data_IF_736502845767
#
_entry.id   IF_736502845767
#
_cell.length_a   1.000
_cell.length_b   1.000
_cell.length_c   1.000
_cell.angle_alpha   90.00
_cell.angle_beta   90.00
_cell.angle_gamma   90.00
#
_symmetry.space_group_name_H-M   'P 1'
#
loop_
_entity.id
_entity.type
_entity.pdbx_description
1 polymer ?
#
# COMPACT_ATOMS: atom_id res chain seq x y z
N UNK A 1 -1.18 15.56 -7.69
CA UNK A 1 -1.87 15.71 -6.25
C UNK A 1 -3.20 15.00 -5.72
N UNK A 2 -3.20 14.37 -4.70
CA UNK A 2 -4.69 14.12 -4.30
C UNK A 2 -4.53 14.60 -2.88
N UNK A 3 -5.92 16.02 -3.10
CA UNK A 3 -6.63 16.83 -1.82
C UNK A 3 -4.54 17.64 -1.46
N UNK A 4 -4.80 17.46 -0.59
CA UNK A 4 -3.17 18.57 -0.38
C UNK A 4 -1.87 17.39 -0.25
N UNK A 5 -2.07 15.96 -0.24
CA UNK A 5 -0.70 15.61 -0.36
C UNK A 5 -0.03 15.23 -2.09
N UNK A 6 0.91 15.18 -2.35
CA UNK A 6 1.55 14.83 -4.00
C UNK A 6 1.61 13.15 -3.65
N UNK A 7 0.98 12.28 -4.79
CA UNK A 7 1.05 11.16 -5.36
C UNK A 7 2.56 10.96 -5.98
N UNK A 8 3.41 12.05 -5.94
CA UNK A 8 5.08 11.22 -6.50
C UNK A 8 5.64 12.03 -5.64
N UNK A 9 7.22 11.59 -5.23
CA UNK A 9 7.79 11.65 -4.24
C UNK A 9 8.69 12.87 -4.86
N UNK A 10 9.09 12.97 -5.86
CA UNK A 10 10.03 13.58 -6.95
C UNK A 10 8.55 14.96 -7.35
N UNK A 11 9.16 16.40 -7.27
CA UNK A 11 8.49 17.03 -7.32
C UNK A 11 8.54 17.85 -8.67
N UNK A 12 9.25 17.28 -9.71
CA UNK A 12 9.08 17.48 -11.07
C UNK A 12 9.70 16.61 -12.09
N UNK A 13 8.81 15.50 -12.21
CA UNK A 13 8.70 14.26 -12.91
C UNK A 13 9.43 15.53 -14.65
N UNK A 14 10.22 14.69 -14.96
CA UNK A 14 10.68 15.26 -16.38
C UNK A 14 10.86 14.41 -17.11
N UNK A 15 10.29 14.48 -18.03
CA UNK A 15 10.35 12.83 -19.37
C UNK A 15 10.88 13.61 -20.64
N UNK A 16 11.88 13.30 -21.26
CA UNK A 16 12.91 13.14 -22.13
C UNK A 16 12.37 13.76 -23.23
N UNK A 17 12.81 15.27 -24.04
CA UNK A 17 11.89 15.11 -25.22
C UNK A 17 10.53 15.49 -24.87
N UNK A 18 9.95 16.12 -23.67
CA UNK A 18 8.61 16.53 -23.70
C UNK A 18 8.70 17.80 -22.33
N UNK A 19 7.73 18.72 -22.50
CA UNK A 19 7.28 20.04 -21.94
C UNK A 19 6.20 19.66 -21.38
N UNK A 20 6.15 19.90 -20.18
CA UNK A 20 5.07 20.15 -18.92
C UNK A 20 4.14 21.27 -19.73
N UNK A 21 2.84 20.99 -19.94
CA UNK A 21 1.95 21.94 -20.60
C UNK A 21 1.21 23.10 -19.29
N UNK A 22 0.81 21.92 -18.56
CA UNK A 22 0.19 22.30 -17.74
C UNK A 22 -0.44 21.70 -16.10
N UNK A 23 -0.88 21.91 -15.25
CA UNK A 23 -1.72 21.02 -14.50
C UNK A 23 -2.94 21.08 -14.59
N UNK A 24 -3.73 19.71 -15.06
CA UNK A 24 -5.31 19.77 -15.65
C UNK A 24 -5.44 19.80 -13.84
N UNK A 25 -6.92 20.40 -13.34
CA UNK A 25 -7.63 20.38 -11.93
C UNK A 25 -8.37 19.11 -12.42
N UNK A 26 -8.39 18.69 -11.09
CA UNK A 26 -9.87 17.43 -10.65
C UNK A 26 -11.05 18.26 -10.64
N UNK A 27 -12.32 17.52 -11.66
CA UNK A 27 -13.23 18.08 -11.42
C UNK A 27 -13.96 17.66 -10.38
N UNK A 28 -14.23 16.57 -9.62
CA UNK A 28 -14.14 16.07 -8.35
C UNK A 28 -13.44 16.25 -6.86
N UNK A 29 -13.97 17.50 -6.53
CA UNK A 29 -12.88 17.59 -5.31
C UNK A 29 -13.34 17.17 -4.10
N UNK A 30 -14.40 16.08 -4.04
CA UNK A 30 -15.02 15.09 -2.85
C UNK A 30 -14.98 14.06 -3.46
N UNK A 31 -13.42 13.68 -3.01
CA UNK A 31 -12.66 12.77 -4.41
C UNK A 31 -12.95 11.03 -3.07
N UNK A 32 -13.10 11.09 -1.57
CA UNK A 32 -12.87 10.09 -0.77
C UNK A 32 -14.21 9.12 -1.12
N UNK A 33 -15.31 9.54 -1.45
CA UNK A 33 -16.26 8.73 -1.75
C UNK A 33 -15.99 7.87 -2.66
N UNK A 34 -15.85 8.65 -4.17
CA UNK A 34 -15.51 8.27 -5.45
C UNK A 34 -14.41 7.00 -5.38
N UNK A 35 -13.24 7.45 -4.62
CA UNK A 35 -12.20 6.79 -4.44
C UNK A 35 -12.56 5.33 -3.54
N UNK A 36 -13.18 5.39 -2.54
CA UNK A 36 -13.62 4.08 -1.82
C UNK A 36 -14.13 3.36 -2.66
N UNK A 37 -15.06 3.71 -3.80
CA UNK A 37 -16.03 2.92 -4.06
C UNK A 37 -14.92 1.95 -5.82
N UNK A 38 -14.75 2.78 -6.19
CA UNK A 38 -13.92 2.41 -7.88
C UNK A 38 -12.45 2.20 -7.52
N UNK A 39 -11.83 2.42 -6.27
CA UNK A 39 -10.07 2.19 -5.81
C UNK A 39 -9.13 2.93 -6.91
N UNK A 40 -10.15 3.84 -8.13
CA UNK A 40 -9.36 4.37 -9.37
C UNK A 40 -8.98 5.81 -8.49
N UNK A 41 -7.76 6.03 -9.22
CA UNK A 41 -7.31 7.32 -9.30
C UNK A 41 -6.46 8.43 -10.62
N UNK A 42 -8.01 8.73 -10.90
CA UNK A 42 -7.33 9.45 -12.54
C UNK A 42 -7.53 10.49 -12.71
N UNK A 43 -7.39 11.23 -13.55
CA UNK A 43 -7.10 12.93 -13.48
C UNK A 43 -9.13 13.73 -13.03
N UNK A 44 -9.63 13.13 -12.89
CA UNK A 44 -11.16 13.57 -12.50
C UNK A 44 -11.07 13.99 -10.96
N UNK A 45 -10.81 13.03 -10.34
CA UNK A 45 -9.91 13.41 -8.58
C UNK A 45 -9.20 13.51 -7.65
N UNK A 46 -7.77 13.72 -9.05
CA UNK A 46 -6.16 13.90 -8.70
C UNK A 46 -6.24 15.56 -9.91
N UNK A 47 -5.20 16.53 -9.27
CA UNK A 47 -4.59 16.90 -10.26
C UNK A 47 -3.06 16.24 -11.00
N UNK A 48 -3.24 16.24 -12.45
CA UNK A 48 -2.69 15.94 -13.23
C UNK A 48 -1.23 16.80 -14.09
N UNK A 49 -0.15 16.14 -14.21
CA UNK A 49 0.78 17.38 -15.00
C UNK A 49 0.23 16.37 -16.45
N UNK A 50 -0.20 17.48 -17.53
CA UNK A 50 -0.16 16.84 -19.09
C UNK A 50 0.94 17.19 -19.75
N UNK A 51 1.79 16.82 -20.23
CA UNK A 51 3.04 16.60 -20.48
C UNK A 51 2.84 16.41 -22.32
N UNK A 52 3.37 17.20 -23.31
CA UNK A 52 3.52 17.44 -25.02
C UNK A 52 4.73 17.05 -24.96
N UNK A 53 5.02 16.07 -25.76
CA UNK A 53 6.43 15.13 -26.34
C UNK A 53 6.06 15.63 -27.81
N UNK A 54 6.45 17.06 -28.58
CA UNK A 54 6.56 16.43 -30.04
C UNK A 54 7.50 15.68 -31.29
N UNK A 55 7.39 15.03 -31.70
CA UNK A 55 8.25 14.20 -32.46
C UNK A 55 7.88 13.98 -33.94
N UNK A 56 9.24 14.27 -34.81
CA UNK A 56 8.60 13.49 -35.87
C UNK A 56 9.03 12.39 -36.32
N UNK A 57 8.48 11.62 -36.70
CA UNK A 57 8.68 9.80 -37.26
C UNK A 57 8.56 9.53 -38.29
N UNK A 58 9.97 9.20 -38.97
CA UNK A 58 9.82 8.48 -40.28
C UNK A 58 9.09 6.84 -40.61
N UNK A 59 8.50 6.67 -41.27
CA UNK A 59 7.90 5.37 -41.90
C UNK A 59 8.96 4.07 -41.04
N UNK A 60 8.17 3.66 -40.00
CA UNK A 60 8.73 2.14 -39.64
C UNK A 60 9.74 2.50 -38.02
N UNK A 61 9.77 3.73 -37.94
CA UNK A 61 10.26 4.40 -36.81
C UNK A 61 9.67 4.54 -35.65
N UNK A 62 10.12 3.48 -34.39
CA UNK A 62 9.50 3.75 -32.81
C UNK A 62 10.01 4.70 -32.41
N UNK A 63 9.36 5.67 -31.11
CA UNK A 63 9.63 6.50 -30.07
C UNK A 63 9.44 5.65 -28.94
N UNK A 64 9.98 5.67 -27.89
CA UNK A 64 9.44 4.50 -25.90
C UNK A 64 10.12 6.37 -25.86
N UNK A 65 9.14 6.30 -24.67
CA UNK A 65 8.97 7.59 -23.91
C UNK A 65 8.90 5.89 -22.64
N UNK A 66 10.27 6.61 -21.50
CA UNK A 66 10.24 5.62 -19.99
C UNK A 66 9.35 7.33 -18.93
N UNK A 67 9.20 6.73 -17.80
CA UNK A 67 8.23 7.87 -17.21
C UNK A 67 8.70 7.00 -15.89
N UNK A 68 9.35 7.37 -15.67
CA UNK A 68 10.06 7.29 -14.01
C UNK A 68 9.73 8.14 -13.16
N UNK A 69 9.06 7.70 -11.51
CA UNK A 69 8.82 8.52 -10.35
C UNK A 69 8.92 7.31 -9.20
N UNK A 70 9.42 8.01 -7.80
CA UNK A 70 8.65 7.10 -7.18
C UNK A 70 7.52 7.56 -6.46
N UNK A 71 6.32 6.66 -6.30
CA UNK A 71 4.93 6.78 -5.26
C UNK A 71 5.17 7.10 -3.74
N UNK A 72 5.01 8.36 -3.63
CA UNK A 72 4.78 8.65 -2.14
C UNK A 72 3.50 7.57 -1.46
N UNK A 73 3.74 7.64 0.10
CA UNK A 73 2.48 6.92 0.63
C UNK A 73 1.22 7.90 1.51
N UNK A 74 1.82 9.02 1.56
CA UNK A 74 0.88 10.28 2.54
C UNK A 74 -0.10 10.68 1.63
N UNK A 75 -0.74 10.84 0.67
CA UNK A 75 -1.68 10.76 -0.01
C UNK A 75 -2.71 9.37 0.40
N UNK A 76 -2.03 8.09 0.99
CA UNK A 76 -3.34 7.09 1.02
C UNK A 76 -4.07 7.32 2.19
N UNK A 77 -3.43 8.42 3.36
CA UNK A 77 -3.74 8.56 4.76
C UNK A 77 -5.20 9.19 4.66
N UNK A 78 -5.43 9.73 3.44
CA UNK A 78 -6.38 10.58 3.38
C UNK A 78 -7.72 9.50 3.16
N UNK A 79 -7.47 8.74 2.23
CA UNK A 79 -8.85 8.08 1.96
C UNK A 79 -9.27 7.11 3.42
N UNK A 80 -8.52 7.22 4.17
CA UNK A 80 -8.88 6.48 5.24
C UNK A 80 -9.12 4.72 5.31
N UNK A 81 -8.60 4.57 3.72
CA UNK A 81 -8.35 3.04 3.71
C UNK A 81 -6.75 2.24 4.26
N UNK A 82 -7.53 1.26 4.80
CA UNK A 82 -6.24 0.85 5.64
C UNK A 82 -5.44 -0.20 5.01
N UNK A 83 -6.49 -0.97 4.16
CA UNK A 83 -6.01 -1.82 3.00
C UNK A 83 -6.68 -1.65 1.61
N UNK A 84 -5.78 -2.08 0.98
CA UNK A 84 -6.32 -1.25 -0.41
C UNK A 84 -5.75 -1.62 -1.77
N UNK A 85 -6.27 -2.22 -2.89
CA UNK A 85 -5.67 -1.92 -4.05
C UNK A 85 -5.93 -0.98 -5.13
N UNK A 86 -4.96 -0.02 -5.04
CA UNK A 86 -5.19 1.06 -5.91
C UNK A 86 -4.80 1.08 -7.00
N UNK A 87 -5.52 1.54 -8.07
CA UNK A 87 -5.11 1.76 -9.07
C UNK A 87 -4.87 3.01 -9.68
N UNK A 88 -3.50 3.85 -9.94
CA UNK A 88 -3.17 5.01 -10.67
C UNK A 88 -3.22 5.11 -11.75
N UNK A 89 -4.24 5.44 -12.35
CA UNK A 89 -4.13 5.57 -14.09
C UNK A 89 -3.61 6.47 -14.65
N UNK A 90 -2.73 6.27 -15.72
CA UNK A 90 -2.15 7.59 -16.17
C UNK A 90 -2.91 7.53 -17.85
N UNK A 91 -2.96 8.37 -18.59
CA UNK A 91 -3.44 8.36 -19.77
C UNK A 91 -2.55 8.94 -20.88
N UNK A 92 -2.26 7.89 -22.05
CA UNK A 92 -1.21 8.92 -23.08
C UNK A 92 -2.26 8.65 -24.74
N UNK A 93 -1.91 10.15 -25.47
CA UNK A 93 -2.97 9.93 -26.68
C UNK A 93 -1.62 10.58 -27.35
N UNK A 94 -1.34 9.94 -28.48
CA UNK A 94 -1.24 10.77 -29.89
C UNK A 94 -2.07 10.82 -30.89
N UNK A 95 -1.79 11.96 -31.14
CA UNK A 95 -2.24 13.15 -32.17
C UNK A 95 -1.67 12.85 -33.51
N UNK A 96 -2.20 11.81 -34.19
CA UNK A 96 -1.44 11.71 -35.55
C UNK A 96 -2.55 11.23 -37.02
N UNK A 97 -2.86 12.14 -37.71
CA UNK A 97 -4.08 11.95 -38.69
C UNK A 97 -5.47 10.95 -37.86
N UNK A 98 -6.02 10.58 -36.77
CA UNK A 98 -6.48 9.92 -36.34
C UNK A 98 -6.02 9.99 -34.35
N UNK A 99 -6.77 10.47 -33.74
CA UNK A 99 -6.09 10.78 -32.02
C UNK A 99 -6.59 9.39 -31.79
N UNK A 100 -5.61 8.62 -31.46
CA UNK A 100 -5.45 7.07 -30.47
C UNK A 100 -5.12 7.46 -28.59
N UNK A 101 -5.55 7.12 -28.39
CA UNK A 101 -5.41 7.09 -26.59
C UNK A 101 -5.53 5.54 -26.03
N UNK A 102 -4.30 5.81 -25.11
CA UNK A 102 -3.77 4.44 -24.58
C UNK A 102 -3.85 4.78 -22.66
N UNK A 103 -4.38 4.20 -21.95
CA UNK A 103 -4.28 4.06 -20.78
C UNK A 103 -3.65 3.38 -19.79
N UNK A 104 -2.71 3.81 -18.91
CA UNK A 104 -1.83 2.77 -18.42
C UNK A 104 -2.20 2.91 -17.26
N UNK A 105 -2.42 1.54 -16.15
CA UNK A 105 -2.50 1.49 -14.80
C UNK A 105 -1.38 0.70 -14.06
N UNK A 106 -1.48 1.51 -13.01
CA UNK A 106 -0.19 1.37 -12.06
C UNK A 106 -0.76 0.82 -10.35
N UNK A 107 -0.34 -0.21 -10.19
CA UNK A 107 -1.21 -0.55 -9.09
C UNK A 107 -0.17 -0.74 -7.55
N UNK A 108 -1.01 0.03 -6.64
CA UNK A 108 -0.79 0.41 -5.17
C UNK A 108 -1.22 -0.46 -4.46
N UNK A 109 -0.37 -1.66 -3.76
CA UNK A 109 -1.16 -2.39 -2.65
C UNK A 109 -1.03 -2.15 -1.50
N UNK A 110 -1.54 -1.92 -0.51
CA UNK A 110 -1.97 -1.80 0.47
C UNK A 110 -2.18 -2.55 1.73
N UNK A 111 -1.13 -3.05 3.03
CA UNK A 111 -1.98 -3.97 3.53
C UNK A 111 -1.47 -3.21 5.11
N UNK A 112 -2.84 -3.94 5.94
CA UNK A 112 -3.16 -3.88 7.09
C UNK A 112 -2.14 -4.31 7.59
N UNK A 113 -1.10 -3.16 8.83
CA UNK A 113 -0.35 -4.12 9.71
C UNK A 113 -1.05 -5.01 10.58
N UNK A 114 -0.74 -6.29 10.55
CA UNK A 114 -1.69 -7.23 11.20
C UNK A 114 -1.47 -7.07 12.91
N UNK A 115 -2.36 -6.74 13.54
CA UNK A 115 -2.57 -6.16 15.05
C UNK A 115 -2.60 -7.78 16.15
N UNK A 116 -1.60 -8.61 15.47
CA UNK A 116 -1.93 -9.82 16.61
C UNK A 116 -1.88 -9.39 18.00
N UNK A 117 -1.56 -8.69 18.87
CA UNK A 117 -1.40 -7.83 20.13
C UNK A 117 -3.20 -8.86 20.96
N UNK A 118 -3.96 -8.87 20.56
CA UNK A 118 -5.40 -9.57 21.14
C UNK A 118 -5.25 -11.14 21.35
N UNK A 119 -4.49 -11.97 19.68
CA UNK A 119 -4.18 -13.11 19.61
C UNK A 119 -3.15 -13.47 20.73
N UNK A 120 -2.29 -13.06 20.72
CA UNK A 120 -1.14 -13.11 21.51
C UNK A 120 -1.11 -13.01 23.17
N UNK A 121 -1.60 -12.46 23.48
CA UNK A 121 -2.55 -11.91 25.20
C UNK A 121 -3.53 -13.07 25.43
N UNK A 122 -4.40 -13.21 24.39
CA UNK A 122 -5.43 -14.93 24.67
C UNK A 122 -4.59 -16.03 24.90
N UNK A 123 -3.53 -16.18 24.01
CA UNK A 123 -2.52 -16.98 24.09
C UNK A 123 -1.71 -17.64 25.23
N UNK A 124 -1.22 -16.08 25.53
CA UNK A 124 -0.74 -16.18 27.22
C UNK A 124 -1.61 -16.89 28.35
N UNK A 125 -2.67 -16.18 28.40
CA UNK A 125 -3.77 -16.26 29.76
C UNK A 125 -3.92 -17.43 29.30
N UNK A 126 -4.34 -18.36 28.15
CA UNK A 126 -4.62 -19.53 28.13
C UNK A 126 -3.72 -20.90 28.76
N UNK A 127 -2.67 -20.53 28.04
CA UNK A 127 -1.23 -20.97 28.13
C UNK A 127 -1.63 -21.28 29.94
N UNK A 128 -0.99 -19.83 30.05
CA UNK A 128 -1.16 -19.99 31.46
C UNK A 128 -1.70 -20.71 32.53
N UNK A 129 -2.94 -20.95 31.40
CA UNK A 129 -4.46 -21.60 32.71
C UNK A 129 -4.35 -22.83 32.55
N UNK A 130 -3.59 -23.14 31.50
CA UNK A 130 -3.57 -24.75 30.98
C UNK A 130 -2.09 -25.31 32.03
N UNK A 131 -1.36 -24.75 32.21
CA UNK A 131 -0.23 -24.94 32.75
C UNK A 131 -0.44 -24.94 34.12
N UNK A 132 -1.25 -24.07 35.22
CA UNK A 132 -1.82 -24.20 36.60
C UNK A 132 -2.59 -25.55 36.37
N UNK A 133 -3.51 -25.81 35.47
CA UNK A 133 -4.61 -26.63 35.56
C UNK A 133 -3.54 -27.97 35.65
N UNK A 134 -2.10 -28.41 35.05
CA UNK A 134 -1.35 -29.33 34.70
C UNK A 134 -0.61 -29.28 35.92
N UNK A 135 -0.15 -28.21 36.59
CA UNK A 135 0.37 -28.79 37.75
C UNK A 135 -0.07 -28.76 38.69
N UNK A 136 -1.34 -28.57 38.72
CA UNK A 136 -2.40 -28.91 40.41
C UNK A 136 -2.61 -30.52 39.89
N UNK A 137 -3.10 -31.02 38.95
CA UNK A 137 -3.43 -32.29 38.73
C UNK A 137 -2.57 -33.31 39.17
N UNK A 138 -1.08 -33.29 38.35
CA UNK A 138 0.13 -33.16 38.63
C UNK A 138 0.40 -33.44 40.36
N UNK A 139 0.28 -32.14 40.88
CA UNK A 139 0.39 -32.21 42.40
C UNK A 139 -0.34 -33.27 43.24
N UNK A 140 -1.97 -33.22 42.95
CA UNK A 140 -2.67 -34.22 43.67
C UNK A 140 -2.64 -35.28 43.03
N UNK A 141 -1.91 -35.88 41.83
CA UNK A 141 -1.28 -37.10 41.59
C UNK A 141 0.40 -37.68 42.39
N UNK A 142 0.62 -36.72 43.40
CA UNK A 142 1.88 -37.35 43.99
C UNK A 142 2.87 -37.08 43.04
N UNK A 143 3.07 -36.66 41.81
CA UNK A 143 3.42 -36.65 41.04
C UNK A 143 4.86 -36.08 41.15
N UNK A 144 4.94 -35.25 42.06
CA UNK A 144 6.30 -34.24 42.67
C UNK A 144 6.81 -34.23 43.73
N UNK A 145 5.96 -35.23 44.76
CA UNK A 145 6.28 -35.89 45.73
C UNK A 145 7.60 -36.94 45.90
N UNK A 146 8.22 -37.46 44.55
CA UNK A 146 9.24 -38.53 44.91
C UNK A 146 10.29 -37.98 43.57
N UNK A 147 10.18 -36.72 43.31
CA UNK A 147 11.50 -36.10 42.50
C UNK A 147 12.20 -34.58 43.12
N UNK A 148 10.98 -33.81 43.91
CA UNK A 148 11.68 -32.94 44.39
C UNK A 148 12.52 -33.21 45.71
N UNK A 149 12.04 -34.36 46.29
CA UNK A 149 12.98 -34.82 47.54
C UNK A 149 14.37 -34.50 47.23
N UNK A 150 14.58 -35.26 45.46
CA UNK A 150 16.45 -35.84 45.25
C UNK A 150 16.55 -33.88 44.73
N UNK A 151 16.22 -33.47 44.27
CA UNK A 151 16.65 -32.10 43.77
C UNK A 151 16.66 -31.13 44.93
N UNK A 152 15.70 -31.09 46.07
CA UNK A 152 15.78 -30.30 46.74
C UNK A 152 17.21 -30.62 48.10
N UNK A 153 17.73 -32.11 48.08
CA UNK A 153 18.65 -32.57 49.03
C UNK A 153 19.75 -32.36 48.22
N UNK A 154 20.05 -32.23 46.93
CA UNK A 154 21.25 -31.88 45.57
C UNK A 154 21.17 -30.64 45.55
N UNK A 155 20.84 -29.89 45.99
CA UNK A 155 20.86 -28.19 45.76
C UNK A 155 22.09 -27.71 46.76
N UNK A 156 22.83 -28.19 46.76
CA UNK A 156 24.36 -27.72 47.35
C UNK A 156 25.00 -27.36 46.02
#
# INVERSE_FOLDING_TARGET
>A
MLGNKSTWSNENIQIPGCVKQRDEQPVITDFVEVIKKDLMINCSVAVCAEFSCDNTLMKNERKFYNITGNVSSGWIEQTGLRAAVFQLVSSASLDYDKSKSVQINTQVEVYEEVNLTKEIAGGVIGGLLLWALITAALYKAGFFNSQYTWVLENAE
#
